data_IF_459118699529
#
_entry.id   IF_459118699529
#
_cell.length_a   1.000
_cell.length_b   1.000
_cell.length_c   1.000
_cell.angle_alpha   90.00
_cell.angle_beta   90.00
_cell.angle_gamma   90.00
#
_symmetry.space_group_name_H-M   'P 1'
#
loop_
_entity.id
_entity.type
_entity.pdbx_description
1 polymer ?
#
# COMPACT_ATOMS: atom_id res chain seq x y z
N UNK A 1 5.31 -9.08 30.88
CA UNK A 1 4.28 -8.97 30.01
C UNK A 1 4.27 -10.35 29.09
N UNK A 2 2.72 -10.59 29.01
CA UNK A 2 2.74 -12.30 28.42
C UNK A 2 3.22 -12.15 27.35
N UNK A 3 3.84 -13.52 27.02
CA UNK A 3 4.55 -13.87 26.12
C UNK A 3 3.59 -14.18 25.01
N UNK A 4 2.64 -14.60 24.81
CA UNK A 4 1.22 -15.24 24.35
C UNK A 4 0.60 -13.83 23.52
N UNK A 5 0.71 -12.55 23.96
CA UNK A 5 0.13 -11.55 23.56
C UNK A 5 1.33 -10.56 22.90
N UNK A 6 2.86 -10.92 23.09
CA UNK A 6 3.75 -10.47 22.23
C UNK A 6 3.99 -11.12 21.17
N UNK A 7 3.54 -12.70 21.06
CA UNK A 7 3.75 -13.33 19.84
C UNK A 7 2.62 -13.16 19.21
N UNK A 8 1.00 -12.74 19.27
CA UNK A 8 0.33 -12.57 18.34
C UNK A 8 0.24 -11.12 17.91
N UNK A 9 0.94 -10.36 18.70
CA UNK A 9 0.72 -8.50 18.27
C UNK A 9 2.14 -8.76 16.77
N UNK A 10 3.31 -9.64 17.11
CA UNK A 10 4.11 -9.38 15.95
C UNK A 10 3.98 -10.00 14.64
N UNK A 11 3.35 -11.64 14.84
CA UNK A 11 2.88 -12.22 13.94
C UNK A 11 1.65 -10.97 13.59
N UNK A 12 0.67 -10.60 13.96
CA UNK A 12 0.09 -9.36 13.68
C UNK A 12 0.19 -8.49 12.57
N UNK A 13 1.29 -8.12 13.01
CA UNK A 13 1.91 -6.37 12.32
C UNK A 13 3.04 -6.92 11.26
N UNK A 14 3.78 -8.27 11.38
CA UNK A 14 4.19 -8.44 10.05
C UNK A 14 3.26 -8.62 8.68
N UNK A 15 2.18 -9.39 8.90
CA UNK A 15 1.46 -9.86 8.18
C UNK A 15 0.31 -8.57 7.99
N UNK A 16 0.30 -7.60 8.48
CA UNK A 16 -0.37 -6.46 8.50
C UNK A 16 0.47 -5.35 7.09
N UNK A 17 1.98 -5.27 7.60
CA UNK A 17 3.15 -4.54 7.19
C UNK A 17 3.13 -5.29 5.69
N UNK A 18 3.06 -6.88 5.41
CA UNK A 18 3.26 -7.44 4.46
C UNK A 18 2.40 -7.27 3.63
N UNK A 19 0.76 -7.25 3.93
CA UNK A 19 -0.24 -6.81 2.99
C UNK A 19 -0.14 -5.64 2.57
N UNK A 20 0.10 -4.85 3.12
CA UNK A 20 0.28 -3.04 2.95
C UNK A 20 1.29 -3.30 1.86
N UNK A 21 2.56 -3.80 1.83
CA UNK A 21 3.82 -3.74 1.19
C UNK A 21 3.55 -4.45 -0.62
N UNK A 22 2.52 -5.35 -0.50
CA UNK A 22 2.30 -6.18 -1.23
C UNK A 22 1.28 -5.00 -1.99
N UNK A 23 0.20 -4.17 -1.67
CA UNK A 23 -0.74 -3.57 -1.86
C UNK A 23 -0.03 -2.17 -2.71
N UNK A 24 0.96 -2.35 -2.34
CA UNK A 24 2.28 -0.52 -2.63
C UNK A 24 2.93 -0.86 -3.75
N UNK A 25 3.44 -2.26 -3.42
CA UNK A 25 4.51 -2.89 -4.83
C UNK A 25 3.30 -3.11 -6.22
N UNK A 26 2.03 -3.48 -6.13
CA UNK A 26 0.91 -3.94 -6.80
C UNK A 26 0.10 -3.22 -7.11
N UNK A 27 0.10 -1.79 -7.47
CA UNK A 27 -1.00 -0.81 -7.52
C UNK A 27 -1.96 -1.66 -8.52
N UNK A 28 -2.06 -2.13 -9.55
CA UNK A 28 -3.23 -2.71 -10.31
C UNK A 28 -3.98 -3.76 -9.02
N UNK A 29 -3.03 -4.20 -8.35
CA UNK A 29 -4.25 -5.24 -7.15
C UNK A 29 -4.15 -4.70 -6.03
N UNK A 30 -4.10 -3.28 -5.87
CA UNK A 30 -4.13 -2.41 -4.09
C UNK A 30 -5.14 -2.82 -3.92
N UNK A 31 -6.32 -2.71 -4.46
CA UNK A 31 -7.96 -2.91 -3.71
C UNK A 31 -8.04 -4.46 -3.32
N UNK A 32 -7.75 -5.35 -4.27
CA UNK A 32 -7.47 -6.57 -3.79
C UNK A 32 -7.06 -7.06 -2.17
N UNK A 33 -5.60 -6.26 -2.27
CA UNK A 33 -5.12 -6.32 -0.89
C UNK A 33 -5.89 -5.77 0.09
N UNK A 34 -6.25 -4.44 -0.01
CA UNK A 34 -7.28 -4.28 0.89
C UNK A 34 -8.47 -5.36 1.56
N UNK A 35 -9.23 -5.46 0.49
CA UNK A 35 -9.77 -6.21 0.95
C UNK A 35 -9.36 -7.81 1.71
N UNK A 36 -7.99 -8.68 1.15
CA UNK A 36 -7.38 -9.14 2.51
C UNK A 36 -7.24 -8.52 3.78
N UNK A 37 -6.87 -7.56 3.71
CA UNK A 37 -6.42 -7.05 5.11
C UNK A 37 -7.34 -6.91 6.05
N UNK A 38 -9.09 -6.67 5.29
CA UNK A 38 -10.08 -6.56 5.91
C UNK A 38 -10.41 -7.74 6.51
N UNK A 39 -10.46 -9.28 5.68
CA UNK A 39 -10.92 -10.39 6.04
C UNK A 39 -9.65 -10.63 7.14
N UNK A 40 -8.60 -10.60 7.14
CA UNK A 40 -7.76 -10.58 8.06
C UNK A 40 -8.31 -9.96 9.48
N UNK A 41 -8.45 -8.78 9.41
CA UNK A 41 -8.76 -8.58 10.38
C UNK A 41 -9.89 -8.82 11.26
N UNK A 42 -10.55 -9.06 10.69
CA UNK A 42 -11.99 -10.32 10.99
C UNK A 42 -11.32 -11.50 12.26
N UNK A 43 -10.29 -12.13 10.89
CA UNK A 43 -10.36 -13.31 11.12
C UNK A 43 -9.64 -13.05 12.79
N UNK A 44 -8.50 -12.67 12.89
CA UNK A 44 -7.50 -11.85 13.96
C UNK A 44 -8.19 -11.53 15.05
N UNK A 45 -9.54 -10.82 14.96
CA UNK A 45 -10.24 -10.60 15.92
C UNK A 45 -11.05 -11.11 16.40
N UNK A 46 -11.56 -12.22 16.04
CA UNK A 46 -12.30 -13.49 16.29
C UNK A 46 -11.80 -14.50 16.71
N UNK A 47 -10.58 -14.62 16.47
CA UNK A 47 -9.20 -15.47 16.92
C UNK A 47 -8.71 -14.91 18.67
N UNK A 48 -8.55 -13.35 18.74
CA UNK A 48 -8.13 -12.90 19.84
C UNK A 48 -9.22 -13.50 20.99
N UNK A 49 -10.81 -12.66 20.40
CA UNK A 49 -11.81 -12.79 21.92
C UNK A 49 -11.90 -14.17 21.72
N UNK A 50 -11.63 -15.26 20.61
CA UNK A 50 -11.77 -16.70 21.40
C UNK A 50 -10.53 -16.88 22.37
N UNK A 51 -9.51 -16.55 22.28
CA UNK A 51 -8.40 -16.19 23.13
C UNK A 51 -8.21 -16.47 24.34
N UNK A 52 -9.03 -15.08 24.77
CA UNK A 52 -9.60 -14.11 26.09
C UNK A 52 -10.74 -15.13 26.58
N UNK A 53 -11.61 -15.10 25.94
CA UNK A 53 -12.93 -16.19 26.44
C UNK A 53 -12.55 -17.93 27.04
N UNK A 54 -11.61 -18.25 26.16
CA UNK A 54 -10.60 -19.67 26.86
C UNK A 54 -9.49 -19.45 28.06
N UNK A 55 -9.34 -18.27 28.11
CA UNK A 55 -8.41 -17.70 29.32
C UNK A 55 -7.25 -18.30 28.92
N UNK A 56 -6.95 -18.78 27.49
CA UNK A 56 -5.32 -18.65 27.17
C UNK A 56 -4.59 -17.48 27.07
N UNK A 57 -5.40 -16.26 26.72
CA UNK A 57 -4.74 -15.34 27.28
C UNK A 57 -5.43 -14.32 28.34
N UNK A 58 -4.41 -14.05 29.49
CA UNK A 58 -5.48 -12.98 30.26
C UNK A 58 -4.56 -11.81 31.02
N UNK A 59 -5.28 -10.95 30.18
CA UNK A 59 -4.44 -9.39 30.25
C UNK A 59 -4.46 -8.84 32.32
N UNK A 60 -3.63 -9.01 32.95
CA UNK A 60 -3.85 -9.09 34.18
C UNK A 60 -2.64 -7.23 34.40
N UNK A 61 -2.34 -7.01 33.47
CA UNK A 61 -1.85 -5.58 33.98
C UNK A 61 -2.22 -4.94 32.76
N UNK A 62 -1.92 -3.68 33.12
CA UNK A 62 -1.96 -2.51 31.92
C UNK A 62 -1.89 -2.53 30.97
N UNK A 63 -0.63 -2.77 30.94
CA UNK A 63 0.73 -3.01 29.66
C UNK A 63 0.21 -4.30 29.08
N UNK A 64 -0.33 -5.16 29.31
CA UNK A 64 -1.21 -6.24 28.59
C UNK A 64 -2.59 -5.96 28.08
N UNK A 65 -3.21 -5.21 28.61
CA UNK A 65 -4.70 -4.75 28.11
C UNK A 65 -4.03 -3.58 27.08
N UNK A 66 -3.21 -2.55 26.84
CA UNK A 66 -2.58 -2.17 25.88
C UNK A 66 -2.13 -3.13 24.69
N UNK A 67 -1.27 -4.03 25.34
CA UNK A 67 -1.16 -5.30 24.41
C UNK A 67 -2.03 -5.82 23.05
N UNK A 68 -3.43 -6.30 24.03
CA UNK A 68 -4.50 -6.78 23.41
C UNK A 68 -5.18 -5.79 22.23
N UNK A 69 -5.18 -4.60 22.98
CA UNK A 69 -5.67 -3.31 22.19
C UNK A 69 -4.87 -3.18 21.05
N UNK A 70 -3.89 -3.27 21.08
CA UNK A 70 -2.81 -2.92 19.92
C UNK A 70 -3.03 -3.64 18.47
N UNK A 71 -3.32 -4.98 19.33
CA UNK A 71 -3.35 -6.12 18.01
C UNK A 71 -5.15 -5.67 17.59
N UNK A 72 -5.81 -4.87 17.18
CA UNK A 72 -6.91 -4.61 16.99
C UNK A 72 -6.99 -3.31 15.38
N UNK A 73 -7.74 -3.53 14.62
CA UNK A 73 -7.78 -3.13 13.27
C UNK A 73 -7.40 -1.36 13.28
N UNK A 74 -7.86 -0.44 14.80
CA UNK A 74 -7.83 0.78 14.53
C UNK A 74 -6.45 0.87 14.89
N UNK A 75 -5.74 0.49 15.25
CA UNK A 75 -3.78 1.04 15.31
C UNK A 75 -3.46 0.44 14.41
N UNK A 76 -3.73 -0.25 13.69
CA UNK A 76 -3.56 -0.08 12.31
C UNK A 76 -3.70 0.25 11.18
N UNK A 77 -4.92 0.73 11.15
CA UNK A 77 -5.42 2.35 10.63
C UNK A 77 -4.98 3.44 10.67
N UNK A 78 -4.65 3.65 12.02
CA UNK A 78 -3.87 4.83 12.32
C UNK A 78 -2.25 4.93 11.63
N UNK A 79 -1.60 3.96 12.18
CA UNK A 79 -0.45 3.37 11.40
C UNK A 79 -0.52 3.88 9.78
N UNK A 80 -1.08 3.24 9.11
CA UNK A 80 -1.72 3.00 7.39
C UNK A 80 -1.49 5.03 7.71
N UNK A 81 -2.94 5.43 7.73
CA UNK A 81 -3.58 6.38 7.06
C UNK A 81 -1.54 7.75 7.57
N UNK A 82 -1.13 7.50 8.79
CA UNK A 82 0.28 8.40 8.56
C UNK A 82 1.21 7.87 7.99
N UNK A 83 1.71 6.61 7.53
CA UNK A 83 2.68 6.31 6.16
C UNK A 83 2.04 6.93 4.68
N UNK A 84 0.72 6.55 4.87
CA UNK A 84 -0.08 7.25 3.52
C UNK A 84 -0.10 8.55 3.57
N UNK A 85 0.81 9.48 3.77
CA UNK A 85 0.43 11.33 3.94
C UNK A 85 2.12 11.35 3.78
N UNK A 86 2.71 10.02 3.87
CA UNK A 86 4.03 10.62 3.84
C UNK A 86 4.82 10.09 2.47
N UNK A 87 4.58 9.54 1.85
CA UNK A 87 4.94 9.01 0.08
C UNK A 87 3.84 9.83 -0.66
N UNK A 88 4.17 10.09 -2.06
CA UNK A 88 3.04 10.10 -3.00
C UNK A 88 3.37 8.94 -3.62
N UNK A 89 1.41 8.47 -3.60
CA UNK A 89 0.79 7.25 -3.85
C UNK A 89 0.88 7.77 -5.63
N UNK A 90 1.56 6.83 -6.29
CA UNK A 90 0.87 6.04 -8.02
C UNK A 90 -0.49 5.96 -7.56
N UNK A 91 -1.87 7.01 -8.39
CA UNK A 91 -3.16 6.37 -8.86
C UNK A 91 -3.30 5.69 -9.84
N UNK A 92 -2.86 5.63 -10.75
CA UNK A 92 -2.68 4.64 -11.50
C UNK A 92 -1.26 4.45 -12.73
N UNK A 93 -1.33 3.26 -12.77
CA UNK A 93 -0.54 2.46 -13.68
C UNK A 93 -1.37 1.95 -15.18
N UNK A 94 -0.72 2.17 -16.15
CA UNK A 94 -0.95 1.56 -17.30
C UNK A 94 -0.05 0.93 -17.98
N UNK A 95 -0.41 -0.11 -18.67
CA UNK A 95 0.95 -0.50 -19.38
C UNK A 95 -0.14 -1.10 -20.99
N UNK A 96 0.90 -0.67 -22.39
CA UNK A 96 0.60 -0.94 -23.16
C UNK A 96 1.46 -1.16 -23.73
N UNK A 97 1.09 -1.85 -25.72
CA UNK A 97 2.39 -1.99 -26.85
C UNK A 97 1.84 -1.38 -27.71
N UNK A 98 2.73 -0.69 -28.21
CA UNK A 98 2.69 0.14 -29.74
C UNK A 98 3.93 -0.12 -30.33
N UNK A 99 3.65 -0.66 -31.77
CA UNK A 99 4.79 -0.56 -32.59
C UNK A 99 6.12 -1.37 -31.99
N UNK A 100 6.02 -2.37 -31.49
CA UNK A 100 6.76 -3.59 -30.66
C UNK A 100 7.43 -3.21 -29.97
N UNK A 101 7.42 -2.26 -28.93
CA UNK A 101 7.44 -1.84 -27.50
C UNK A 101 6.48 -1.35 -26.74
N UNK A 102 6.73 -2.05 -25.27
CA UNK A 102 6.13 -1.40 -24.29
C UNK A 102 5.89 -0.09 -23.74
N UNK A 103 4.63 0.34 -23.34
CA UNK A 103 5.19 1.49 -22.79
C UNK A 103 4.38 1.31 -21.63
N UNK A 104 4.55 2.18 -20.44
CA UNK A 104 4.08 2.22 -19.13
C UNK A 104 3.97 3.66 -18.87
N UNK A 105 2.32 4.12 -18.42
CA UNK A 105 2.09 5.17 -17.76
C UNK A 105 1.74 5.22 -16.39
N UNK A 106 2.66 6.23 -15.47
CA UNK A 106 2.62 6.31 -14.21
C UNK A 106 1.64 7.74 -14.09
N UNK A 107 0.31 7.98 -13.23
CA UNK A 107 -0.20 8.93 -12.81
C UNK A 107 -0.05 9.08 -11.05
N UNK A 108 0.88 10.22 -10.70
CA UNK A 108 0.65 10.43 -9.71
C UNK A 108 -0.31 11.53 -8.91
N UNK A 109 -1.16 10.95 -7.94
CA UNK A 109 -2.29 12.49 -7.48
C UNK A 109 -1.19 12.99 -6.20
N UNK A 110 -1.50 14.31 -6.58
CA UNK A 110 -1.30 15.57 -5.91
C UNK A 110 0.29 15.34 -5.69
N UNK A 111 0.91 16.16 -5.86
CA UNK A 111 2.35 16.58 -6.14
C UNK A 111 1.95 17.87 -4.95
N UNK A 112 2.46 18.13 -3.43
CA UNK A 112 1.73 18.47 -2.30
C UNK A 112 2.35 20.82 -2.88
N UNK A 113 2.95 20.59 -3.92
CA UNK A 113 3.62 21.72 -4.55
C UNK A 113 2.87 22.89 -5.69
N UNK A 114 1.98 21.79 -6.02
CA UNK A 114 1.87 22.16 -6.99
C UNK A 114 0.06 22.21 -6.93
N UNK A 115 -0.67 21.23 -6.50
CA UNK A 115 -1.74 20.81 -6.36
C UNK A 115 -2.22 19.83 -7.86
N UNK A 116 -0.99 19.85 -8.22
CA UNK A 116 -1.52 18.80 -9.81
C UNK A 116 -1.53 17.38 -10.37
N UNK A 117 -1.66 16.74 -11.05
CA UNK A 117 -1.40 15.43 -11.09
C UNK A 117 -0.21 15.73 -12.33
N UNK A 118 0.87 14.25 -11.52
CA UNK A 118 2.08 14.43 -12.02
C UNK A 118 1.61 12.79 -13.27
N UNK A 119 2.08 12.88 -14.55
CA UNK A 119 2.08 12.10 -15.11
C UNK A 119 3.38 11.75 -15.73
N UNK A 120 3.78 10.64 -15.79
CA UNK A 120 5.00 10.25 -16.23
C UNK A 120 5.18 8.89 -17.30
N UNK A 121 5.79 8.59 -18.22
CA UNK A 121 6.12 8.11 -19.48
C UNK A 121 7.55 7.35 -19.38
N UNK A 122 7.09 5.75 -19.49
CA UNK A 122 8.35 5.35 -19.51
C UNK A 122 8.38 3.95 -20.59
N UNK A 123 9.38 3.72 -21.81
CA UNK A 123 9.26 2.45 -22.74
C UNK A 123 10.11 1.45 -22.28
N UNK A 124 9.80 0.37 -22.64
CA UNK A 124 10.68 -0.71 -22.27
C UNK A 124 12.42 -0.53 -23.66
N UNK A 125 13.22 -1.00 -22.95
CA UNK A 125 14.30 -1.03 -23.68
C UNK A 125 14.22 -2.46 -24.61
N UNK A 126 13.39 -3.23 -24.31
CA UNK A 126 13.02 -4.98 -24.60
C UNK A 126 11.72 -4.80 -25.64
N UNK A 127 12.31 -5.88 -26.77
CA UNK A 127 10.97 -5.81 -27.76
C UNK A 127 10.21 -7.03 -26.96
N UNK A 128 9.18 -6.94 -26.90
CA UNK A 128 7.87 -7.65 -26.58
C UNK A 128 8.59 -9.21 -26.44
N UNK A 129 9.40 -9.76 -26.88
CA UNK A 129 10.04 -11.27 -26.50
C UNK A 129 10.89 -11.36 -24.97
N UNK A 130 11.81 -9.95 -24.70
CA UNK A 130 12.69 -10.28 -23.62
C UNK A 130 12.17 -10.45 -22.36
N UNK A 131 12.43 -10.91 -21.54
CA UNK A 131 11.84 -10.81 -20.04
C UNK A 131 12.38 -9.99 -19.13
N UNK A 132 13.30 -9.14 -19.35
CA UNK A 132 14.20 -8.05 -18.95
C UNK A 132 13.25 -6.81 -18.17
N UNK A 133 12.64 -6.77 -17.29
CA UNK A 133 11.63 -5.71 -16.57
C UNK A 133 12.38 -3.91 -16.94
N UNK A 134 13.27 -4.19 -17.48
CA UNK A 134 13.98 -2.18 -17.63
C UNK A 134 13.28 -1.32 -18.29
N UNK A 135 12.65 -0.50 -17.40
CA UNK A 135 11.78 0.52 -18.28
C UNK A 135 13.06 1.63 -18.07
N UNK A 136 13.23 2.58 -18.99
CA UNK A 136 13.75 3.70 -19.21
C UNK A 136 12.63 4.98 -19.42
N UNK A 137 12.72 5.49 -18.74
CA UNK A 137 11.88 7.03 -18.36
C UNK A 137 11.86 7.90 -20.12
N UNK A 138 10.96 7.89 -20.91
CA UNK A 138 11.36 8.18 -22.12
C UNK A 138 10.39 9.69 -22.68
N UNK A 139 10.73 10.23 -21.28
CA UNK A 139 10.58 11.72 -21.26
C UNK A 139 9.30 12.48 -21.66
N UNK A 140 8.71 12.78 -20.30
CA UNK A 140 7.65 14.43 -20.17
C UNK A 140 6.83 13.79 -18.86
N UNK A 141 7.43 15.11 -17.90
CA UNK A 141 6.16 15.30 -16.77
C UNK A 141 5.49 16.20 -17.21
N UNK A 142 3.89 15.83 -17.31
CA UNK A 142 2.73 16.93 -17.53
C UNK A 142 2.10 16.87 -16.14
N UNK A 143 2.30 18.30 -15.72
CA UNK A 143 1.69 18.57 -14.40
C UNK A 143 0.22 18.99 -14.96
N UNK A 144 -1.08 18.68 -14.53
CA UNK A 144 -2.37 18.84 -15.06
C UNK A 144 -2.87 19.67 -13.61
N UNK A 145 -3.77 20.55 -14.09
CA UNK A 145 -4.99 21.30 -13.14
C UNK A 145 -5.79 20.12 -12.93
N UNK A 146 -6.64 20.43 -11.67
CA UNK A 146 -7.69 19.62 -11.35
C UNK A 146 -8.71 19.57 -12.69
N UNK A 147 -8.98 20.47 -13.14
CA UNK A 147 -10.11 20.73 -14.44
C UNK A 147 -9.54 19.82 -15.43
N UNK A 148 -8.09 19.56 -15.76
CA UNK A 148 -7.13 18.67 -16.54
C UNK A 148 -6.25 19.29 -18.00
N UNK A 149 -6.37 20.81 -17.54
CA UNK A 149 -5.24 21.45 -18.06
C UNK A 149 -3.73 21.35 -18.18
N UNK A 150 -2.85 21.38 -18.74
CA UNK A 150 -1.69 21.09 -18.90
C UNK A 150 -1.10 22.58 -17.89
N UNK A 151 -0.75 22.13 -16.79
CA UNK A 151 0.21 23.51 -16.05
C UNK A 151 1.52 23.50 -16.51
N UNK A 152 1.95 22.53 -16.66
CA UNK A 152 3.53 22.84 -16.98
C UNK A 152 3.59 21.02 -17.90
N UNK A 153 4.85 21.20 -18.71
CA UNK A 153 5.55 20.27 -19.55
C UNK A 153 6.79 20.78 -19.38
N UNK A 154 7.84 19.17 -18.60
CA UNK A 154 9.18 18.99 -18.21
C UNK A 154 9.68 17.97 -19.46
N UNK A 155 10.48 18.58 -20.36
CA UNK A 155 10.93 17.60 -20.67
C UNK A 155 11.90 17.08 -20.37
#
# INVERSE_FOLDING_TARGET
MNKKIILFNVIYYVIVIGLIKLGRDSPSSSLGYGYFIIIFWILASILLVFLLIKKIIYPKTILEKIGVFTATPLISLLGFMIIMSFKENTSSEWIFNKNGKRYKVLTFDKDKSTGGRRIEYYSSIDTISTKEDIWIKDSIWVYLSKTGDTLKKVK
#
